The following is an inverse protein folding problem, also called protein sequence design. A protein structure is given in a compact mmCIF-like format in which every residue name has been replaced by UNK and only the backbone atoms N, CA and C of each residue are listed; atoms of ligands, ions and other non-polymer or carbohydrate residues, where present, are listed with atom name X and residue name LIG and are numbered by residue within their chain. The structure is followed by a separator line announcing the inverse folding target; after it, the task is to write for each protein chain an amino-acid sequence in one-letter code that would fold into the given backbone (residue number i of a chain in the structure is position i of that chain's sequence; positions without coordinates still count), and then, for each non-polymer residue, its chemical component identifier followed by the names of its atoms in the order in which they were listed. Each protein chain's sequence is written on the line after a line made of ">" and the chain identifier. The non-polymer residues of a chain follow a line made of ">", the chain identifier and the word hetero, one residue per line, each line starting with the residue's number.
data_IF_761924665919
#
_entry.id   IF_761924665919
#
_cell.length_a   1.000
_cell.length_b   1.000
_cell.length_c   1.000
_cell.angle_alpha   90.00
_cell.angle_beta   90.00
_cell.angle_gamma   90.00
#
_symmetry.space_group_name_H-M   'P 1'
#
loop_
_entity.id
_entity.type
_entity.pdbx_description
1 polymer ?
#
# COMPACT_ATOMS: atom_id res chain seq x y z
N UNK A 1 17.77 -21.47 -0.04
CA UNK A 1 17.90 -21.23 -1.62
C UNK A 1 18.64 -23.12 -1.74
N UNK A 2 18.59 -24.16 -2.06
CA UNK A 2 19.33 -25.39 -2.52
C UNK A 2 20.12 -25.07 -4.12
N UNK A 3 21.36 -25.35 -4.49
CA UNK A 3 21.95 -25.42 -5.75
C UNK A 3 22.42 -26.45 -6.39
N UNK A 4 22.73 -26.51 -7.29
CA UNK A 4 23.54 -27.45 -8.06
C UNK A 4 25.10 -26.67 -8.89
N UNK A 5 25.87 -26.54 -8.07
CA UNK A 5 27.08 -25.74 -8.63
C UNK A 5 26.68 -24.13 -8.78
N UNK A 6 26.31 -23.43 -9.78
CA UNK A 6 25.57 -22.17 -10.16
C UNK A 6 24.25 -22.10 -10.80
N UNK A 7 24.06 -23.08 -10.86
CA UNK A 7 22.41 -23.41 -10.81
C UNK A 7 21.46 -23.10 -9.77
N UNK A 8 20.54 -22.56 -9.71
CA UNK A 8 19.41 -22.65 -8.38
C UNK A 8 18.59 -23.51 -9.37
N UNK A 9 18.32 -24.51 -7.90
CA UNK A 9 17.49 -26.22 -8.07
C UNK A 9 16.32 -25.56 -7.16
N UNK A 10 16.13 -24.81 -6.36
CA UNK A 10 14.89 -24.63 -5.41
C UNK A 10 15.39 -23.20 -4.49
N UNK A 11 14.60 -22.17 -4.58
CA UNK A 11 14.52 -21.35 -3.80
C UNK A 11 13.30 -21.46 -3.04
N UNK A 12 13.02 -21.16 -1.45
CA UNK A 12 11.98 -21.11 -0.46
C UNK A 12 12.24 -20.00 0.06
N UNK A 13 11.48 -18.85 -0.35
CA UNK A 13 11.60 -17.81 0.44
C UNK A 13 10.65 -17.13 1.84
N UNK A 14 10.74 -18.00 3.02
CA UNK A 14 10.44 -17.60 4.00
C UNK A 14 10.31 -16.50 4.39
N UNK A 15 8.89 -15.56 4.13
CA UNK A 15 8.57 -14.25 4.65
C UNK A 15 7.56 -14.61 5.71
N UNK A 16 6.95 -13.36 6.29
CA UNK A 16 6.51 -13.08 7.63
C UNK A 16 6.95 -12.17 8.24
N UNK A 17 8.49 -12.49 8.39
CA UNK A 17 9.22 -11.68 9.35
C UNK A 17 9.27 -10.34 9.84
N UNK A 18 8.05 -9.69 8.76
CA UNK A 18 7.64 -8.18 9.01
C UNK A 18 6.02 -8.02 9.39
N UNK A 19 5.56 -9.28 9.38
CA UNK A 19 4.01 -9.56 9.69
C UNK A 19 3.75 -8.85 11.00
N UNK A 20 2.70 -7.68 10.52
CA UNK A 20 2.34 -6.38 12.09
C UNK A 20 0.89 -6.96 12.52
N UNK A 21 0.13 -7.54 12.10
CA UNK A 21 -1.21 -8.02 11.82
C UNK A 21 -1.93 -7.19 11.87
N UNK A 22 -1.73 -6.23 11.32
CA UNK A 22 -2.03 -4.79 10.31
C UNK A 22 -3.29 -4.84 9.88
N UNK A 23 -4.23 -5.91 9.43
CA UNK A 23 -5.90 -6.17 9.37
C UNK A 23 -6.04 -6.33 10.47
N UNK A 24 -5.74 -7.30 11.65
CA UNK A 24 -6.59 -7.61 12.65
C UNK A 24 -6.40 -5.89 13.65
N UNK A 25 -5.39 -5.64 13.49
CA UNK A 25 -5.22 -4.02 14.03
C UNK A 25 -6.28 -2.86 13.69
N UNK A 26 -6.66 -3.22 12.37
CA UNK A 26 -7.32 -1.99 11.66
C UNK A 26 -8.87 -2.58 12.21
N UNK A 27 -9.62 -3.36 12.15
CA UNK A 27 -10.94 -4.27 13.05
C UNK A 27 -11.18 -3.19 14.23
N UNK A 28 -10.06 -3.01 15.22
CA UNK A 28 -10.41 -2.14 16.41
C UNK A 28 -10.64 -0.96 15.72
N UNK A 29 -10.67 -0.16 14.69
CA UNK A 29 -10.27 1.08 14.83
C UNK A 29 -11.03 1.58 13.27
N UNK A 30 -11.43 3.39 13.89
CA UNK A 30 -12.53 3.41 12.98
C UNK A 30 -12.00 3.81 11.29
N UNK A 31 -12.16 4.23 10.46
CA UNK A 31 -12.01 4.19 9.02
C UNK A 31 -10.69 5.13 8.97
N UNK A 32 -11.03 6.65 9.56
CA UNK A 32 -10.20 7.79 9.81
C UNK A 32 -9.04 7.62 10.79
N UNK A 33 -9.07 6.38 11.70
CA UNK A 33 -7.58 5.76 12.16
C UNK A 33 -6.90 4.85 11.32
N UNK A 34 -7.33 4.18 10.86
CA UNK A 34 -7.17 2.87 9.93
C UNK A 34 -6.02 3.85 8.39
N UNK A 35 -6.24 4.99 8.50
CA UNK A 35 -5.64 5.17 6.85
C UNK A 35 -4.24 5.66 7.10
N UNK A 36 -3.31 5.71 8.29
CA UNK A 36 -1.82 5.40 8.65
C UNK A 36 -1.39 4.34 8.60
N UNK A 37 -2.34 2.98 8.66
CA UNK A 37 -1.57 1.95 8.35
C UNK A 37 -1.46 1.10 6.85
N UNK A 38 -2.26 2.46 6.07
CA UNK A 38 -2.08 1.97 4.85
C UNK A 38 -0.58 2.53 4.25
N UNK A 39 -0.34 4.04 4.45
CA UNK A 39 0.98 4.58 4.11
C UNK A 39 2.23 3.31 4.22
N UNK A 40 1.89 2.84 5.52
CA UNK A 40 3.00 1.70 5.94
C UNK A 40 3.03 0.24 5.62
N UNK A 41 2.17 -0.17 4.47
CA UNK A 41 1.87 -1.17 3.77
C UNK A 41 3.32 -1.21 2.87
N UNK A 42 3.06 -0.52 2.04
CA UNK A 42 4.11 -0.48 0.95
C UNK A 42 4.70 1.20 1.17
N UNK A 43 6.04 0.92 1.97
CA UNK A 43 6.63 2.12 2.39
C UNK A 43 7.34 3.20 1.83
N UNK A 44 7.47 3.30 0.23
CA UNK A 44 7.71 3.55 -0.78
C UNK A 44 6.50 4.28 -1.44
N UNK A 45 5.28 3.96 -1.53
CA UNK A 45 4.52 4.56 -2.32
C UNK A 45 3.09 4.78 -0.88
N UNK A 46 3.59 5.62 -0.24
CA UNK A 46 2.51 5.55 0.65
C UNK A 46 1.43 6.46 0.16
N UNK A 47 0.96 7.77 -0.67
CA UNK A 47 0.30 8.07 -0.81
C UNK A 47 -0.99 7.36 -2.03
N UNK A 48 -0.09 6.17 -2.67
CA UNK A 48 -1.07 5.28 -3.54
C UNK A 48 -1.41 4.39 -2.65
N UNK A 49 -1.33 4.07 -1.36
CA UNK A 49 -1.53 3.41 -0.75
C UNK A 49 -3.01 3.90 -0.09
N UNK A 50 -2.35 4.66 0.71
CA UNK A 50 -3.78 5.59 1.24
C UNK A 50 -5.17 6.20 0.26
N UNK A 51 -4.60 6.40 -1.46
CA UNK A 51 -5.32 6.91 -2.10
C UNK A 51 -6.75 5.52 -2.38
N UNK A 52 -5.61 4.33 -2.73
CA UNK A 52 -6.36 3.11 -2.35
C UNK A 52 -7.59 2.76 -1.76
N UNK A 53 -7.40 2.89 -0.22
CA UNK A 53 -7.79 2.96 1.25
C UNK A 53 -9.21 4.25 0.96
N UNK A 54 -8.87 5.18 0.49
CA UNK A 54 -10.01 6.01 0.31
C UNK A 54 -11.35 6.14 -0.78
N UNK A 55 -9.98 5.28 -1.70
CA UNK A 55 -11.35 5.12 -3.08
C UNK A 55 -12.29 4.09 -2.72
N UNK A 56 -11.80 2.88 -2.19
CA UNK A 56 -12.70 1.60 -1.42
C UNK A 56 -13.40 2.29 -0.19
N UNK A 57 -13.60 3.38 0.43
CA UNK A 57 -14.20 4.09 1.56
C UNK A 57 -15.18 4.77 0.95
N UNK A 58 -15.10 5.69 -0.50
CA UNK A 58 -15.92 6.91 -0.92
C UNK A 58 -17.10 6.20 -1.70
N UNK A 59 -16.56 4.50 -2.26
CA UNK A 59 -17.07 3.94 -3.55
C UNK A 59 -18.12 3.11 -2.26
N UNK A 60 -17.66 2.86 -0.89
CA UNK A 60 -18.91 2.01 -0.18
C UNK A 60 -19.89 3.12 0.27
N UNK A 61 -19.41 4.58 0.64
CA UNK A 61 -20.62 5.46 0.66
C UNK A 61 -21.01 5.99 -0.74
N UNK A 62 -20.66 6.03 -1.29
CA UNK A 62 -21.15 6.28 -2.93
C UNK A 62 -21.56 8.13 -2.48
N UNK A 63 -20.18 8.52 -1.89
CA UNK A 63 -19.66 10.25 -2.14
C UNK A 63 -18.58 10.13 -3.59
N UNK A 64 -19.07 11.63 -4.34
CA UNK A 64 -17.87 11.80 -5.36
C UNK A 64 -17.02 13.08 -4.60
N UNK A 65 -15.95 12.60 -4.93
CA UNK A 65 -14.39 13.39 -4.55
C UNK A 65 -14.69 15.09 -5.35
N UNK A 66 -14.80 16.12 -5.04
CA UNK A 66 -14.42 17.26 -5.82
C UNK A 66 -13.41 17.26 -6.62
N UNK A 67 -13.51 17.77 -8.14
CA UNK A 67 -12.38 17.90 -8.82
C UNK A 67 -11.39 18.05 -8.59
N UNK A 68 -10.73 19.11 -7.54
CA UNK A 68 -9.58 19.84 -7.52
C UNK A 68 -9.27 19.06 -6.59
N UNK A 69 -9.72 17.76 -5.80
CA UNK A 69 -8.86 16.71 -4.89
C UNK A 69 -8.38 15.31 -5.81
N UNK A 70 -9.50 15.71 -6.98
CA UNK A 70 -9.17 13.98 -7.79
C UNK A 70 -7.57 14.52 -8.70
N UNK A 71 -7.61 15.85 -9.05
CA UNK A 71 -5.94 16.39 -9.72
C UNK A 71 -4.83 16.59 -8.88
N UNK A 72 -5.44 16.77 -7.53
CA UNK A 72 -4.23 16.55 -6.81
C UNK A 72 -4.08 15.32 -6.39
N UNK A 73 -4.83 13.87 -6.14
CA UNK A 73 -4.90 12.89 -5.69
C UNK A 73 -3.44 12.55 -6.87
N UNK A 74 -4.43 12.53 -8.37
CA UNK A 74 -3.39 11.83 -9.18
C UNK A 74 -2.06 12.77 -9.73
N UNK A 75 -1.87 14.22 -9.30
CA UNK A 75 -0.18 14.64 -9.30
C UNK A 75 0.59 13.91 -8.41
N UNK A 76 -0.53 13.73 -6.91
CA UNK A 76 0.76 13.00 -5.51
C UNK A 76 1.09 11.47 -6.16
N UNK A 77 -0.01 10.80 -6.85
CA UNK A 77 0.15 9.09 -7.19
C UNK A 77 1.34 9.30 -7.80
N UNK A 78 1.53 10.23 -8.76
CA UNK A 78 2.10 9.93 -9.92
C UNK A 78 3.83 10.47 -9.40
N UNK A 79 3.94 11.40 -8.50
CA UNK A 79 5.17 11.80 -7.64
C UNK A 79 5.52 10.53 -6.70
N UNK A 80 4.47 9.69 -6.55
CA UNK A 80 4.69 8.33 -5.66
C UNK A 80 4.97 7.37 -6.37
N UNK A 81 4.89 7.14 -8.02
CA UNK A 81 5.26 6.57 -8.74
C UNK A 81 6.36 6.81 -9.23
N UNK A 82 6.86 7.91 -9.76
CA UNK A 82 8.22 8.13 -9.46
C UNK A 82 9.27 7.65 -8.56
N UNK A 83 9.06 7.93 -6.93
CA UNK A 83 9.78 7.14 -6.17
C UNK A 83 9.77 5.93 -5.52
N UNK A 84 9.08 5.36 -6.20
CA UNK A 84 8.78 3.79 -5.83
C UNK A 84 10.16 3.14 -7.40
N UNK A 85 9.60 3.84 -8.31
CA UNK A 85 10.71 3.07 -9.42
C UNK A 85 12.07 3.62 -9.16
N UNK A 86 12.60 4.77 -8.35
CA UNK A 86 14.09 5.30 -8.22
C UNK A 86 14.36 4.53 -7.17
N UNK A 87 13.71 3.86 -6.01
CA UNK A 87 13.93 3.00 -5.22
C UNK A 87 14.48 1.56 -5.07
#
# INVERSE_FOLDING_TARGET
>A
VELDGEVVERAEPHIGLLHRGTEKLIEYKTYLQAVPYFDRLDYVSPMCQEHAFALATEQLLNIKVPIRAQYIRVIFSEITRILNHLL
#
